data_IF_045635250900
#
_entry.id   IF_045635250900
#
_cell.length_a   1.000
_cell.length_b   1.000
_cell.length_c   1.000
_cell.angle_alpha   90.00
_cell.angle_beta   90.00
_cell.angle_gamma   90.00
#
_symmetry.space_group_name_H-M   'P 1'
#
loop_
_entity.id
_entity.type
_entity.pdbx_description
1 polymer ?
#
# COMPACT_ATOMS: atom_id res chain seq x y z
N UNK A 1 -54.94 19.10 2.48
CA UNK A 1 -54.09 17.50 1.87
C UNK A 1 -54.05 17.14 3.71
N UNK A 2 -54.87 15.99 3.55
CA UNK A 2 -54.66 14.96 4.39
C UNK A 2 -53.62 14.51 4.73
N UNK A 3 -52.76 13.85 5.80
CA UNK A 3 -51.57 12.97 6.84
C UNK A 3 -51.81 11.55 5.71
N UNK A 4 -52.76 11.21 5.40
CA UNK A 4 -53.06 9.69 4.51
C UNK A 4 -52.66 10.30 3.24
N UNK A 5 -52.80 11.41 2.51
CA UNK A 5 -52.44 11.88 1.05
C UNK A 5 -51.00 12.15 0.74
N UNK A 6 -50.36 12.75 2.29
CA UNK A 6 -49.12 13.06 2.15
C UNK A 6 -48.03 11.51 1.82
N UNK A 7 -48.37 10.49 3.11
CA UNK A 7 -47.19 9.47 2.96
C UNK A 7 -47.90 8.50 1.63
N UNK A 8 -48.70 8.14 1.28
CA UNK A 8 -49.36 7.94 -0.20
C UNK A 8 -47.88 8.59 -1.95
N UNK A 9 -48.06 10.10 -1.45
CA UNK A 9 -47.36 10.61 -2.45
C UNK A 9 -46.19 10.82 -2.33
N UNK A 10 -45.62 10.91 -0.78
CA UNK A 10 -43.93 10.57 -0.51
C UNK A 10 -43.46 9.01 -0.89
N UNK A 11 -44.14 8.34 -0.70
CA UNK A 11 -43.72 6.68 -1.17
C UNK A 11 -43.78 6.11 -2.49
N UNK A 12 -44.75 7.20 -3.24
CA UNK A 12 -44.87 7.24 -4.82
C UNK A 12 -43.56 7.82 -5.32
N UNK A 13 -43.45 9.12 -4.49
CA UNK A 13 -42.43 10.22 -4.75
C UNK A 13 -41.21 9.43 -5.14
N UNK A 14 -40.43 8.68 -3.85
CA UNK A 14 -39.70 8.33 -3.29
C UNK A 14 -39.15 6.88 -4.24
N UNK A 15 -40.05 5.92 -4.65
CA UNK A 15 -40.24 4.83 -5.48
C UNK A 15 -39.97 5.49 -6.79
N UNK A 16 -40.52 6.88 -7.19
CA UNK A 16 -40.06 7.19 -8.89
C UNK A 16 -38.82 7.46 -8.68
N UNK A 17 -38.33 8.30 -7.87
CA UNK A 17 -36.74 8.77 -7.46
C UNK A 17 -35.75 8.06 -7.47
N UNK A 18 -35.69 6.63 -6.60
CA UNK A 18 -35.06 5.61 -6.73
C UNK A 18 -34.65 5.29 -8.04
N UNK A 19 -35.34 4.88 -8.90
CA UNK A 19 -35.85 4.11 -9.93
C UNK A 19 -35.11 4.98 -10.92
N UNK A 20 -35.49 6.46 -11.27
CA UNK A 20 -35.22 7.24 -12.62
C UNK A 20 -33.24 7.76 -11.72
N UNK A 21 -32.95 7.80 -10.62
CA UNK A 21 -31.16 7.32 -10.01
C UNK A 21 -30.61 6.54 -10.72
N UNK A 22 -30.98 5.15 -10.76
CA UNK A 22 -31.19 4.24 -10.94
C UNK A 22 -30.65 4.26 -12.26
N UNK A 23 -31.92 4.47 -13.49
CA UNK A 23 -31.54 4.89 -14.91
C UNK A 23 -30.56 5.71 -15.22
N UNK A 24 -30.40 6.85 -14.30
CA UNK A 24 -29.48 7.87 -14.80
C UNK A 24 -28.19 7.38 -14.64
N UNK A 25 -27.62 6.48 -13.48
CA UNK A 25 -26.57 6.20 -13.13
C UNK A 25 -26.26 5.10 -14.49
N UNK A 26 -27.15 4.29 -14.70
CA UNK A 26 -26.83 3.41 -15.89
C UNK A 26 -26.45 4.04 -17.05
N UNK A 27 -27.46 5.50 -17.26
CA UNK A 27 -27.41 5.99 -18.60
C UNK A 27 -26.21 6.89 -18.71
N UNK A 28 -25.26 7.25 -17.60
CA UNK A 28 -24.36 8.09 -17.13
C UNK A 28 -23.55 7.30 -16.45
N UNK A 29 -22.43 6.83 -16.91
CA UNK A 29 -21.30 5.96 -15.78
C UNK A 29 -20.47 7.13 -15.25
N UNK A 30 -20.44 8.29 -15.73
CA UNK A 30 -19.92 9.18 -14.74
C UNK A 30 -20.52 9.61 -13.91
N UNK A 31 -21.49 9.63 -13.23
CA UNK A 31 -22.28 9.62 -12.03
C UNK A 31 -22.15 8.44 -10.61
N UNK A 32 -21.41 7.35 -11.38
CA UNK A 32 -20.92 6.41 -10.30
C UNK A 32 -18.99 6.98 -10.16
N UNK A 33 -18.91 7.71 -10.88
CA UNK A 33 -17.54 8.40 -11.18
C UNK A 33 -17.34 8.66 -9.10
N UNK A 34 -16.28 8.05 -8.26
CA UNK A 34 -16.41 8.13 -6.98
C UNK A 34 -15.04 9.30 -7.01
N UNK A 35 -15.38 10.27 -6.20
CA UNK A 35 -14.16 11.00 -6.50
C UNK A 35 -13.04 10.24 -6.21
N UNK A 36 -11.85 11.02 -6.47
CA UNK A 36 -10.29 10.08 -6.83
C UNK A 36 -10.21 9.84 -5.58
N UNK A 37 -10.18 10.64 -4.39
CA UNK A 37 -9.94 10.31 -2.77
C UNK A 37 -10.62 8.73 -2.98
N UNK A 38 -11.99 8.16 -3.39
CA UNK A 38 -12.96 6.89 -3.00
C UNK A 38 -11.94 6.08 -3.88
N UNK A 39 -11.47 6.32 -5.10
CA UNK A 39 -11.18 5.41 -5.76
C UNK A 39 -9.59 4.82 -5.39
N UNK A 40 -8.67 6.10 -4.87
CA UNK A 40 -7.20 5.65 -4.69
C UNK A 40 -7.62 4.83 -3.08
N UNK A 41 -9.03 5.07 -2.05
CA UNK A 41 -8.80 4.57 -1.46
C UNK A 41 -9.83 3.35 -1.14
N UNK A 42 -10.02 2.35 -2.31
CA UNK A 42 -10.54 0.84 -2.54
C UNK A 42 -9.06 0.46 -3.06
N UNK A 43 -8.02 0.94 -3.89
CA UNK A 43 -6.94 0.93 -4.38
C UNK A 43 -6.03 0.53 -3.18
N UNK A 44 -5.95 1.44 -2.34
CA UNK A 44 -5.09 1.39 -1.00
C UNK A 44 -5.73 0.43 -0.04
N UNK A 45 -7.18 0.15 0.24
CA UNK A 45 -7.51 -1.07 0.81
C UNK A 45 -7.26 -2.63 0.27
N UNK A 46 -7.33 -2.88 -1.20
CA UNK A 46 -7.18 -3.68 -1.64
C UNK A 46 -5.55 -4.29 -2.01
N UNK A 47 -4.63 -3.09 -1.54
CA UNK A 47 -2.84 -3.52 -1.79
C UNK A 47 -2.73 -3.68 -0.57
N UNK A 48 -3.25 -2.90 0.49
CA UNK A 48 -3.15 -3.06 2.14
C UNK A 48 -2.61 -4.48 2.51
N UNK A 49 -3.92 -5.37 1.94
CA UNK A 49 -3.42 -6.75 2.67
C UNK A 49 -2.85 -7.80 1.88
N UNK A 50 -2.54 -7.12 0.58
CA UNK A 50 -0.84 -7.54 -0.29
C UNK A 50 0.35 -7.58 0.45
N UNK A 51 0.71 -6.52 1.80
CA UNK A 51 1.62 -7.02 2.75
C UNK A 51 2.48 -5.75 1.27
N UNK A 52 3.04 -4.83 2.44
CA UNK A 52 4.01 -3.61 1.78
C UNK A 52 5.47 -4.41 1.15
N UNK A 53 6.05 -3.60 0.62
CA UNK A 53 7.53 -4.35 0.16
C UNK A 53 8.11 -4.49 1.38
N UNK A 54 8.58 -6.44 1.35
CA UNK A 54 9.19 -7.40 2.08
C UNK A 54 10.36 -6.70 2.65
N UNK A 55 10.03 -6.39 4.07
CA UNK A 55 11.59 -5.46 4.63
C UNK A 55 12.70 -5.68 4.62
N UNK A 56 13.31 -7.01 3.73
CA UNK A 56 14.46 -7.60 3.49
C UNK A 56 14.40 -8.01 2.13
N UNK A 57 15.48 -7.62 1.61
CA UNK A 57 15.71 -8.05 0.09
C UNK A 57 16.29 -9.46 0.74
N UNK A 58 15.50 -10.86 -0.33
CA UNK A 58 16.26 -12.38 -0.12
C UNK A 58 16.97 -12.32 -0.66
N UNK A 59 17.69 -11.76 -2.15
CA UNK A 59 18.51 -11.86 -2.88
C UNK A 59 19.68 -11.30 -2.19
N UNK A 60 21.09 -11.09 -1.75
CA UNK A 60 22.07 -10.87 -1.55
C UNK A 60 22.85 -10.05 -2.57
N UNK A 61 22.89 -9.01 -2.52
CA UNK A 61 24.12 -8.30 -3.58
C UNK A 61 25.77 -8.87 -3.42
N UNK A 62 26.11 -8.64 -4.27
CA UNK A 62 27.92 -8.44 -4.16
C UNK A 62 28.48 -8.08 -2.82
N UNK A 63 28.08 -6.93 -2.41
CA UNK A 63 28.43 -6.54 -1.43
C UNK A 63 27.88 -6.93 -0.02
N UNK A 64 26.47 -7.35 -0.14
CA UNK A 64 26.05 -7.68 1.28
C UNK A 64 26.56 -9.38 1.62
N UNK A 65 26.86 -9.82 0.45
CA UNK A 65 27.65 -10.98 0.31
C UNK A 65 28.95 -11.37 1.41
N UNK A 66 29.67 -10.23 0.72
CA UNK A 66 31.30 -9.79 1.38
C UNK A 66 30.81 -9.78 2.96
N UNK A 67 29.48 -8.46 3.08
CA UNK A 67 29.81 -8.11 4.18
C UNK A 67 29.11 -9.06 5.31
N UNK A 68 28.07 -9.70 5.08
CA UNK A 68 27.48 -11.12 5.43
C UNK A 68 28.88 -11.53 5.99
N UNK A 69 29.53 -12.22 5.09
CA UNK A 69 31.28 -13.08 5.61
C UNK A 69 31.71 -12.59 6.99
N UNK A 70 31.79 -11.03 6.17
CA UNK A 70 32.87 -10.39 7.22
C UNK A 70 32.04 -10.66 8.66
N UNK A 71 30.92 -10.07 9.01
CA UNK A 71 30.04 -10.17 9.80
C UNK A 71 30.03 -11.45 10.54
N UNK A 72 29.78 -12.36 9.69
CA UNK A 72 29.97 -14.02 10.30
C UNK A 72 31.53 -14.13 11.03
N UNK A 73 32.04 -13.76 10.79
CA UNK A 73 33.65 -13.80 11.43
C UNK A 73 34.11 -13.15 12.12
N UNK A 74 32.76 -12.20 13.14
CA UNK A 74 33.20 -11.39 13.86
C UNK A 74 33.57 -10.20 13.83
N UNK A 75 34.02 -9.79 12.53
CA UNK A 75 34.69 -8.51 12.28
C UNK A 75 33.95 -7.09 12.13
N UNK A 76 34.34 -6.70 12.99
CA UNK A 76 33.81 -5.27 13.58
C UNK A 76 32.73 -4.71 12.25
N UNK A 77 32.05 -3.99 12.24
CA UNK A 77 31.21 -3.01 10.89
C UNK A 77 32.48 -1.75 10.31
N UNK A 78 32.97 -1.23 11.36
CA UNK A 78 34.34 -0.18 11.44
C UNK A 78 35.15 -1.21 10.41
N UNK A 79 36.25 -2.32 10.90
CA UNK A 79 37.12 -2.46 10.20
C UNK A 79 35.92 -3.65 9.04
N UNK A 80 35.41 -4.29 8.32
CA UNK A 80 34.50 -3.83 7.67
C UNK A 80 34.07 -3.25 6.28
N UNK A 81 34.34 -1.92 6.80
CA UNK A 81 33.98 -0.80 5.85
C UNK A 81 35.21 -0.56 5.08
N UNK A 82 36.53 -0.38 6.13
CA UNK A 82 37.82 -0.22 5.97
C UNK A 82 38.47 -1.54 4.65
N UNK A 83 37.76 -2.82 4.99
CA UNK A 83 37.97 -3.88 3.85
C UNK A 83 37.77 -3.43 2.73
N UNK A 84 36.52 -3.23 2.65
CA UNK A 84 35.57 -3.24 1.58
C UNK A 84 35.61 -2.11 0.64
N UNK A 85 36.70 -0.94 1.13
CA UNK A 85 36.91 0.22 0.93
C UNK A 85 35.49 0.93 0.69
N UNK A 86 34.70 0.96 1.90
CA UNK A 86 33.80 1.82 1.61
C UNK A 86 33.21 2.16 3.17
N UNK A 87 32.46 3.74 3.17
CA UNK A 87 31.67 4.31 4.65
C UNK A 87 31.68 3.15 5.46
N UNK A 88 31.13 3.91 7.15
CA UNK A 88 30.96 3.16 7.42
C UNK A 88 29.53 3.19 7.50
N UNK A 89 28.88 4.67 7.08
CA UNK A 89 27.43 4.67 6.85
C UNK A 89 27.09 3.88 5.37
N UNK A 90 27.99 3.51 4.39
CA UNK A 90 27.94 2.54 3.45
C UNK A 90 27.23 1.01 4.45
N UNK A 91 28.30 0.59 4.69
CA UNK A 91 28.15 -0.95 5.37
C UNK A 91 27.07 -1.16 6.32
N UNK A 92 26.70 0.07 7.48
CA UNK A 92 25.34 0.03 8.01
C UNK A 92 24.19 0.11 7.44
N UNK A 93 24.34 1.00 6.23
CA UNK A 93 22.84 1.00 5.70
C UNK A 93 22.63 -0.42 4.61
N UNK A 94 23.87 -1.34 4.06
CA UNK A 94 23.89 -2.23 3.91
C UNK A 94 22.70 -3.37 4.49
N UNK A 95 23.67 -3.38 5.83
CA UNK A 95 23.58 -4.27 7.23
C UNK A 95 21.91 -3.98 7.59
N UNK A 96 21.14 -2.86 7.55
CA UNK A 96 20.11 -2.70 7.85
C UNK A 96 19.00 -3.25 6.50
N UNK A 97 19.38 -2.83 5.35
CA UNK A 97 18.86 -3.19 3.95
C UNK A 97 18.13 -4.78 3.88
N UNK A 98 19.29 -5.09 4.08
CA UNK A 98 19.85 -6.99 4.25
C UNK A 98 19.36 -8.32 5.31
N UNK A 99 19.42 -7.21 6.70
CA UNK A 99 19.33 -7.78 7.70
C UNK A 99 20.15 -8.51 7.93
N UNK A 100 21.55 -8.18 7.89
CA UNK A 100 23.08 -9.13 7.97
C UNK A 100 23.60 -8.87 9.30
N UNK A 101 24.05 -9.71 10.41
CA UNK A 101 24.49 -11.08 9.25
C UNK A 101 23.26 -11.80 9.14
N UNK A 102 23.08 -12.97 8.28
CA UNK A 102 22.28 -14.31 8.09
C UNK A 102 22.83 -15.06 7.53
N UNK A 103 22.36 -16.18 7.70
CA UNK A 103 23.03 -17.73 7.39
C UNK A 103 22.89 -17.52 5.78
#
# INVERSE_FOLDING_TARGET
MSPSDRIRYEEIYRARWEEQTRLDKIKNPKLEIQNAHARNGEKAKAHGHKGGRPKIIKELSKDATMLNKLLSREISLREAADIMDLTVKSVTQIKSRYGLPRD
#
